data_IF_105985911498
#
_entry.id   IF_105985911498
#
_cell.length_a   1.000
_cell.length_b   1.000
_cell.length_c   1.000
_cell.angle_alpha   90.00
_cell.angle_beta   90.00
_cell.angle_gamma   90.00
#
_symmetry.space_group_name_H-M   'P 1'
#
loop_
_entity.id
_entity.type
_entity.pdbx_description
1 polymer ?
#
# COMPACT_ATOMS: atom_id res chain seq x y z
N UNK A 1 -17.12 3.23 -10.47
CA UNK A 1 -16.60 2.03 -10.96
C UNK A 1 -17.47 1.13 -11.70
N UNK A 2 -16.94 -0.12 -12.99
CA UNK A 2 -17.35 -0.97 -13.31
C UNK A 2 -17.88 -1.42 -12.06
N UNK A 3 -18.91 -2.59 -12.51
CA UNK A 3 -18.99 -3.59 -11.30
C UNK A 3 -18.15 -4.59 -12.07
N UNK A 4 -17.70 -5.19 -11.10
CA UNK A 4 -17.34 -6.98 -11.98
C UNK A 4 -15.20 -6.67 -11.51
N UNK A 5 -15.10 -5.63 -10.65
CA UNK A 5 -13.55 -5.73 -10.64
C UNK A 5 -13.02 -6.77 -9.68
N UNK A 6 -12.01 -6.84 -10.16
CA UNK A 6 -10.68 -8.03 -9.32
C UNK A 6 -9.66 -7.59 -8.75
N UNK A 7 -9.59 -7.44 -7.22
CA UNK A 7 -8.67 -6.45 -6.84
C UNK A 7 -7.79 -7.26 -6.09
N UNK A 8 -6.42 -6.94 -5.87
CA UNK A 8 -5.69 -7.01 -4.88
C UNK A 8 -4.71 -6.45 -3.88
N UNK A 9 -4.85 -6.47 -2.58
CA UNK A 9 -4.58 -5.38 -1.82
C UNK A 9 -3.56 -6.37 -1.19
N UNK A 10 -1.84 -6.44 -0.61
CA UNK A 10 -0.87 -6.58 -0.03
C UNK A 10 -1.46 -6.18 1.38
N UNK A 11 -0.91 -6.86 2.20
CA UNK A 11 -1.53 -6.40 3.78
C UNK A 11 -3.01 -6.08 3.96
N UNK A 12 -3.60 -6.80 2.90
CA UNK A 12 -4.77 -6.45 3.48
C UNK A 12 -5.80 -6.98 4.65
N UNK A 13 -5.04 -7.58 5.33
CA UNK A 13 -6.01 -8.14 6.70
C UNK A 13 -6.22 -6.65 7.77
N UNK A 14 -5.54 -5.80 7.87
CA UNK A 14 -5.77 -4.56 8.59
C UNK A 14 -5.46 -3.17 8.56
N UNK A 15 -5.93 -2.23 9.25
CA UNK A 15 -5.27 -1.06 8.95
C UNK A 15 -5.70 0.01 7.67
N UNK A 16 -4.77 0.20 7.41
CA UNK A 16 -4.55 1.07 5.97
C UNK A 16 -5.24 -0.06 4.74
N UNK A 17 -4.67 -1.35 4.43
CA UNK A 17 -4.78 -2.08 3.37
C UNK A 17 -6.30 -3.16 3.85
N UNK A 18 -6.88 -2.86 4.93
CA UNK A 18 -8.32 -3.26 5.09
C UNK A 18 -8.98 -2.22 4.84
N UNK A 19 -8.96 -1.04 4.97
CA UNK A 19 -9.72 0.04 4.87
C UNK A 19 -9.55 0.48 2.96
N UNK A 20 -8.59 0.16 2.69
CA UNK A 20 -8.34 -0.01 0.99
C UNK A 20 -9.29 -0.94 0.31
N UNK A 21 -9.52 -2.25 0.79
CA UNK A 21 -10.25 -3.38 0.21
C UNK A 21 -11.89 -3.49 0.65
N UNK A 22 -11.90 -2.60 1.76
CA UNK A 22 -13.28 -2.70 2.20
C UNK A 22 -13.68 -1.53 1.11
N UNK A 23 -12.97 -0.46 1.20
CA UNK A 23 -14.05 0.70 0.49
C UNK A 23 -13.92 0.04 -1.45
N UNK A 24 -12.93 -0.25 -1.86
CA UNK A 24 -13.06 -1.13 -3.27
C UNK A 24 -14.31 -1.86 -2.88
N UNK A 25 -14.26 -2.90 -2.08
CA UNK A 25 -15.50 -3.38 -2.43
C UNK A 25 -16.88 -2.60 -2.11
N UNK A 26 -16.94 -1.45 -1.71
CA UNK A 26 -18.31 -0.80 -1.33
C UNK A 26 -18.42 -0.31 -2.81
N UNK A 27 -17.35 -0.05 -3.50
CA UNK A 27 -17.52 0.70 -4.97
C UNK A 27 -17.63 -0.31 -5.96
N UNK A 28 -18.18 -1.27 -5.63
CA UNK A 28 -18.31 -2.64 -6.59
C UNK A 28 -17.57 -3.71 -7.07
N UNK A 29 -16.47 -3.27 -6.61
CA UNK A 29 -15.09 -4.97 -6.82
C UNK A 29 -15.87 -6.13 -6.02
N UNK A 30 -15.69 -7.34 -7.02
CA UNK A 30 -16.67 -8.36 -7.12
C UNK A 30 -15.59 -9.09 -6.44
N UNK A 31 -14.53 -9.52 -6.33
CA UNK A 31 -13.31 -10.21 -5.66
C UNK A 31 -12.01 -9.76 -5.10
N UNK A 32 -11.92 -9.58 -4.33
CA UNK A 32 -11.01 -9.07 -3.53
C UNK A 32 -9.87 -10.06 -2.67
N UNK A 33 -8.28 -10.15 -3.68
CA UNK A 33 -7.96 -10.58 -2.92
C UNK A 33 -7.12 -10.05 -1.28
N UNK A 34 -6.89 -10.59 -0.71
CA UNK A 34 -6.30 -9.91 0.57
C UNK A 34 -4.70 -10.85 0.98
N UNK A 35 -3.26 -10.05 0.90
CA UNK A 35 -2.63 -10.59 1.44
C UNK A 35 -2.35 -10.47 3.01
N UNK A 36 -1.83 -11.40 3.34
CA UNK A 36 -1.89 -11.25 5.15
C UNK A 36 -0.28 -12.68 5.04
N UNK A 37 0.69 -12.26 6.22
CA UNK A 37 2.05 -13.04 6.91
C UNK A 37 1.17 -14.15 7.43
N UNK A 38 0.15 -13.76 7.73
CA UNK A 38 -0.45 -15.45 8.67
C UNK A 38 -1.65 -15.29 8.34
N UNK A 39 -2.43 -16.49 8.73
CA UNK A 39 -3.69 -16.89 8.85
C UNK A 39 -4.06 -16.13 10.04
N UNK A 40 -4.23 -15.00 10.33
CA UNK A 40 -4.87 -14.80 11.73
C UNK A 40 -6.53 -14.55 11.55
N UNK A 41 -7.02 -14.02 12.94
CA UNK A 41 -8.22 -14.02 13.19
C UNK A 41 -8.80 -12.28 12.29
N UNK A 42 -7.60 -11.44 12.18
CA UNK A 42 -8.26 -10.21 11.12
C UNK A 42 -8.18 -10.68 10.37
N UNK A 43 -7.42 -11.57 9.67
CA UNK A 43 -7.92 -11.91 7.93
C UNK A 43 -9.11 -12.58 7.72
N UNK A 44 -9.79 -13.66 8.82
CA UNK A 44 -10.59 -13.75 8.68
C UNK A 44 -12.23 -13.02 8.76
N UNK A 45 -11.62 -11.94 9.90
CA UNK A 45 -12.59 -10.95 10.02
C UNK A 45 -12.74 -10.34 9.07
N UNK A 46 -12.05 -9.97 7.97
CA UNK A 46 -11.56 -8.53 6.61
C UNK A 46 -12.66 -9.83 5.65
N UNK A 47 -11.73 -10.75 5.84
CA UNK A 47 -12.70 -11.42 4.24
C UNK A 47 -14.43 -11.50 4.50
N UNK A 48 -14.39 -11.97 5.73
CA UNK A 48 -16.26 -12.01 6.25
C UNK A 48 -16.59 -10.10 6.29
N UNK A 49 -16.22 -9.49 6.59
CA UNK A 49 -16.50 -8.27 6.11
C UNK A 49 -17.07 -8.30 4.65
N UNK A 50 -15.62 -8.40 3.63
CA UNK A 50 -16.11 -8.42 2.63
C UNK A 50 -17.30 -9.10 1.90
N UNK A 51 -17.01 -10.46 2.30
CA UNK A 51 -18.77 -11.34 1.97
C UNK A 51 -19.66 -10.23 2.26
N UNK A 52 -20.11 -9.69 3.52
CA UNK A 52 -20.66 -8.79 3.80
C UNK A 52 -21.46 -7.51 2.68
N UNK A 53 -20.40 -7.26 2.07
CA UNK A 53 -20.43 -6.18 1.13
C UNK A 53 -20.74 -6.94 -0.43
N UNK A 54 -20.69 -8.29 -0.39
CA UNK A 54 -21.05 -9.04 -1.81
C UNK A 54 -20.01 -9.16 -2.56
N UNK A 55 -18.61 -8.82 -1.72
CA UNK A 55 -17.30 -9.24 -2.36
C UNK A 55 -16.82 -10.94 -2.37
N UNK A 56 -16.32 -11.33 -3.08
CA UNK A 56 -15.64 -12.76 -3.33
C UNK A 56 -14.27 -12.40 -1.96
N UNK A 57 -13.93 -12.59 -0.70
CA UNK A 57 -12.49 -12.90 -0.68
C UNK A 57 -11.61 -13.72 -0.72
N UNK A 58 -10.60 -13.73 -1.37
CA UNK A 58 -9.42 -14.32 -1.22
C UNK A 58 -8.26 -14.57 -0.56
N UNK A 59 -7.66 -15.12 0.22
CA UNK A 59 -6.30 -14.84 1.20
C UNK A 59 -5.70 -15.35 0.42
N UNK A 60 -4.60 -14.80 0.22
CA UNK A 60 -3.21 -14.72 -0.46
C UNK A 60 -2.02 -15.27 1.17
N UNK A 61 -1.75 -15.67 1.41
CA UNK A 61 -1.08 -16.28 2.46
C UNK A 61 0.49 -16.83 2.43
N UNK A 62 1.09 -15.59 3.24
CA UNK A 62 2.58 -15.90 3.06
C UNK A 62 3.50 -14.93 3.59
N UNK A 63 4.62 -15.03 2.72
CA UNK A 63 5.35 -13.69 3.32
C UNK A 63 5.58 -12.81 1.59
N UNK A 64 5.68 -11.69 1.67
CA UNK A 64 5.17 -11.02 -0.09
C UNK A 64 6.05 -11.09 -0.62
N UNK A 65 7.76 -11.32 -0.03
CA UNK A 65 8.47 -12.02 -1.50
C UNK A 65 8.65 -13.50 -1.52
N UNK A 66 8.20 -14.66 -0.85
CA UNK A 66 8.27 -15.47 -1.79
C UNK A 66 7.69 -15.99 -2.70
N UNK A 67 8.56 -16.85 -3.40
CA UNK A 67 7.27 -17.73 -4.59
C UNK A 67 6.41 -17.76 -4.67
N UNK A 68 6.22 -18.67 -3.27
CA UNK A 68 4.80 -19.29 -3.12
C UNK A 68 3.57 -18.13 -3.42
N UNK A 69 4.05 -16.62 -2.33
CA UNK A 69 3.06 -15.66 -2.78
C UNK A 69 2.94 -15.24 -4.23
N UNK A 70 4.07 -15.17 -5.28
CA UNK A 70 3.85 -14.97 -6.11
C UNK A 70 2.74 -15.58 -7.50
N UNK A 71 3.45 -16.72 -6.69
CA UNK A 71 2.58 -18.08 -7.92
C UNK A 71 0.69 -18.02 -6.87
N UNK A 72 0.71 -17.72 -5.71
CA UNK A 72 -0.48 -17.40 -5.47
C UNK A 72 -1.17 -16.23 -6.33
N UNK A 73 -0.23 -15.43 -6.24
CA UNK A 73 -0.99 -13.94 -7.23
C UNK A 73 -1.24 -14.15 -8.78
N UNK A 74 -0.26 -15.14 -9.18
CA UNK A 74 -0.50 -15.04 -10.68
C UNK A 74 -1.79 -16.65 -11.05
N UNK A 75 -2.24 -17.25 -9.88
CA UNK A 75 -3.10 -17.84 -10.17
C UNK A 75 -4.65 -16.97 -9.74
N UNK A 76 -4.82 -15.48 -9.30
CA UNK A 76 -5.93 -14.90 -9.47
C UNK A 76 -6.47 -15.06 -10.29
N UNK A 77 -5.31 -14.70 -11.55
CA UNK A 77 -5.94 -14.25 -13.20
C UNK A 77 -6.02 -13.13 -13.23
N UNK A 78 -6.95 -12.37 -13.81
CA UNK A 78 -7.13 -10.54 -14.24
C UNK A 78 -7.56 -9.80 -13.01
N UNK A 79 -6.35 -8.94 -12.97
CA UNK A 79 -6.64 -8.24 -11.96
C UNK A 79 -6.90 -6.44 -12.47
N UNK A 80 -7.82 -5.93 -12.45
CA UNK A 80 -8.28 -4.36 -12.54
C UNK A 80 -7.49 -3.41 -11.69
N UNK A 81 -7.35 -3.90 -9.98
CA UNK A 81 -6.36 -3.36 -9.35
C UNK A 81 -5.67 -4.06 -8.37
N UNK A 82 -4.20 -3.73 -7.98
CA UNK A 82 -3.13 -4.08 -7.46
C UNK A 82 -2.92 -3.04 -6.66
N UNK A 83 -2.81 -2.94 -5.42
CA UNK A 83 -2.61 -2.24 -4.69
C UNK A 83 -1.06 -3.05 -3.15
N UNK A 84 -0.11 -2.57 -3.70
CA UNK A 84 1.09 -2.74 -3.16
C UNK A 84 0.83 -1.98 -1.48
N UNK A 85 0.70 -2.58 -0.38
CA UNK A 85 0.23 -1.81 0.85
C UNK A 85 1.49 -2.40 1.78
N UNK A 86 2.02 -3.99 1.96
CA UNK A 86 2.09 -4.88 2.68
C UNK A 86 3.92 -3.61 3.02
N UNK A 87 4.19 -3.83 3.98
CA UNK A 87 5.44 -3.53 4.57
C UNK A 87 5.68 -3.59 6.03
N UNK A 88 7.02 -3.26 5.94
CA UNK A 88 7.49 -4.14 7.14
C UNK A 88 9.21 -2.99 6.94
N UNK A 89 9.92 -2.64 8.52
CA UNK A 89 10.97 -2.49 8.45
C UNK A 89 11.37 -2.07 10.25
N UNK A 90 12.28 -1.91 10.79
CA UNK A 90 13.03 -1.87 11.87
C UNK A 90 13.07 -0.18 12.40
N UNK A 91 12.78 0.13 13.31
CA UNK A 91 12.76 1.26 13.60
C UNK A 91 13.98 1.71 14.55
N UNK A 92 15.20 2.08 14.06
CA UNK A 92 16.17 2.23 15.21
C UNK A 92 17.67 3.48 14.43
N UNK A 93 18.44 3.86 15.32
CA UNK A 93 19.73 4.52 14.36
C UNK A 93 20.24 3.81 12.83
N UNK A 94 20.43 4.08 12.14
CA UNK A 94 21.02 3.33 11.12
C UNK A 94 22.53 2.66 11.48
N UNK A 95 23.18 3.22 12.14
CA UNK A 95 24.70 2.75 12.28
C UNK A 95 24.47 1.27 13.70
N UNK A 96 23.24 1.35 14.03
CA UNK A 96 22.31 0.38 14.99
C UNK A 96 21.90 -1.01 14.03
N UNK A 97 21.89 -0.62 12.94
CA UNK A 97 20.87 -1.97 11.82
C UNK A 97 21.66 -2.74 11.51
N UNK A 98 21.57 -3.95 10.78
CA UNK A 98 22.52 -5.39 10.63
C UNK A 98 22.07 -4.93 9.06
N UNK A 99 22.84 -5.72 8.58
CA UNK A 99 22.59 -6.16 6.61
C UNK A 99 21.06 -6.97 6.57
N UNK A 100 20.82 -7.93 7.68
CA UNK A 100 19.46 -8.53 7.52
C UNK A 100 18.31 -7.33 7.78
N UNK A 101 18.56 -6.38 8.28
CA UNK A 101 17.32 -5.69 8.41
C UNK A 101 17.19 -4.78 7.12
N UNK A 102 18.53 -4.46 6.27
CA UNK A 102 18.22 -3.97 4.99
C UNK A 102 17.44 -4.88 4.55
N UNK A 103 18.06 -5.72 4.36
CA UNK A 103 17.72 -6.77 3.03
C UNK A 103 16.22 -7.45 3.29
N UNK A 104 15.55 -7.40 4.56
CA UNK A 104 14.60 -7.91 5.09
C UNK A 104 13.49 -6.72 4.60
N UNK A 105 13.32 -5.10 4.81
CA UNK A 105 12.88 -3.92 4.67
C UNK A 105 13.11 -3.39 3.55
N UNK A 106 13.82 -3.89 2.89
CA UNK A 106 14.33 -3.82 1.28
C UNK A 106 13.27 -4.76 0.63
N UNK A 107 13.25 -6.03 0.78
CA UNK A 107 13.02 -7.18 -0.17
C UNK A 107 11.24 -6.79 0.10
N UNK A 108 10.56 -6.48 0.98
CA UNK A 108 9.26 -6.41 1.66
C UNK A 108 8.54 -5.10 0.77
N UNK A 109 9.39 -3.98 1.10
CA UNK A 109 8.54 -2.67 0.87
C UNK A 109 9.08 -2.52 -0.57
N UNK A 110 9.89 -2.23 -1.22
CA UNK A 110 10.37 -2.32 -2.74
C UNK A 110 10.30 -3.83 -3.98
N UNK A 111 11.56 -4.47 -3.47
CA UNK A 111 11.40 -5.36 -4.18
C UNK A 111 10.42 -6.17 -4.56
N UNK A 112 9.08 -6.08 -3.74
CA UNK A 112 8.11 -7.04 -3.99
C UNK A 112 7.15 -6.33 -4.83
N UNK A 113 7.09 -5.03 -4.72
CA UNK A 113 6.50 -4.50 -5.73
C UNK A 113 6.83 -4.76 -7.37
N UNK A 114 8.00 -4.89 -7.54
CA UNK A 114 8.41 -5.08 -8.69
C UNK A 114 8.20 -6.64 -8.73
N UNK A 115 8.65 -7.53 -7.85
CA UNK A 115 7.86 -9.17 -8.02
C UNK A 115 6.39 -9.23 -8.36
N UNK A 116 5.64 -8.76 -7.35
CA UNK A 116 4.38 -9.31 -7.37
C UNK A 116 4.14 -8.72 -8.91
N UNK A 117 4.50 -7.38 -9.45
CA UNK A 117 4.12 -6.41 -10.71
C UNK A 117 4.23 -7.51 -11.81
N UNK A 118 5.60 -8.40 -11.74
CA UNK A 118 5.79 -8.96 -12.69
C UNK A 118 4.90 -10.22 -13.22
N UNK A 119 4.58 -11.08 -12.17
CA UNK A 119 3.50 -11.91 -12.22
C UNK A 119 1.72 -11.38 -12.50
N UNK A 120 1.48 -10.12 -12.16
CA UNK A 120 -0.10 -9.79 -12.27
C UNK A 120 0.18 -8.94 -13.51
N UNK A 121 1.24 -8.18 -14.08
CA UNK A 121 0.49 -7.04 -14.82
C UNK A 121 0.59 -8.52 -15.91
N UNK A 122 0.72 -9.32 -17.01
CA UNK A 122 0.52 -10.08 -17.61
C UNK A 122 -0.92 -10.17 -17.95
N UNK A 123 -1.44 -10.55 -16.88
CA UNK A 123 -3.11 -10.91 -17.10
C UNK A 123 -4.20 -9.17 -17.03
N UNK A 124 -3.44 -7.75 -16.30
CA UNK A 124 -4.16 -7.09 -16.13
C UNK A 124 -4.14 -6.08 -17.60
N UNK A 125 -5.81 -5.65 -17.53
CA UNK A 125 -6.39 -5.15 -19.29
C UNK A 125 -5.94 -3.75 -19.07
N UNK A 126 -5.74 -3.20 -20.08
CA UNK A 126 -6.00 -1.63 -20.27
C UNK A 126 -7.22 -0.86 -19.27
N UNK A 127 -6.51 0.28 -18.62
CA UNK A 127 -7.59 0.49 -17.44
C UNK A 127 -7.49 -0.20 -15.83
N UNK A 128 -6.74 -1.03 -16.38
CA UNK A 128 -6.17 -1.44 -14.66
C UNK A 128 -4.75 -0.54 -13.65
N UNK A 129 -4.85 -0.42 -13.01
CA UNK A 129 -4.25 0.36 -11.89
C UNK A 129 -3.20 -0.25 -10.54
N UNK A 130 -2.20 0.08 -10.59
CA UNK A 130 -1.52 -0.30 -9.87
C UNK A 130 -1.32 0.61 -8.64
N UNK A 131 -1.19 0.38 -7.25
CA UNK A 131 -1.32 1.57 -6.34
C UNK A 131 -0.28 1.13 -5.29
N UNK A 132 1.02 1.97 -5.05
CA UNK A 132 2.14 1.82 -4.00
C UNK A 132 1.91 2.08 -2.42
N UNK A 133 1.72 2.10 -1.50
CA UNK A 133 2.02 2.59 -0.25
C UNK A 133 3.20 3.27 0.16
N UNK A 134 3.69 4.53 0.14
CA UNK A 134 4.79 4.86 0.50
C UNK A 134 4.57 5.74 2.06
N UNK A 135 5.51 6.71 2.36
CA UNK A 135 5.26 7.75 3.63
C UNK A 135 6.22 8.36 3.12
N UNK A 136 5.66 9.24 4.04
CA UNK A 136 7.15 11.02 3.55
C UNK A 136 8.26 10.65 4.32
N UNK A 137 8.45 9.88 4.73
CA UNK A 137 9.99 9.21 5.06
C UNK A 137 10.58 8.84 3.56
N UNK A 138 10.15 8.35 2.87
CA UNK A 138 10.67 8.83 1.45
C UNK A 138 11.62 9.99 1.20
N UNK A 139 11.31 11.34 1.45
CA UNK A 139 11.43 12.45 1.15
C UNK A 139 12.17 13.43 2.60
N UNK A 140 11.32 12.91 3.35
CA UNK A 140 12.06 13.85 4.96
C UNK A 140 12.65 12.87 5.77
N UNK A 141 13.66 13.29 6.66
CA UNK A 141 14.26 13.00 7.12
C UNK A 141 13.09 12.17 8.81
N UNK A 142 13.24 11.29 9.06
CA UNK A 142 12.31 10.63 10.65
C UNK A 142 13.08 10.02 11.27
N UNK A 143 12.91 10.31 12.64
CA UNK A 143 13.91 9.78 13.04
C UNK A 143 13.83 8.49 13.48
N UNK A 144 14.91 7.84 13.70
CA UNK A 144 15.14 6.49 13.70
C UNK A 144 14.43 5.40 12.05
N UNK A 145 14.55 6.00 11.12
CA UNK A 145 12.90 5.57 9.88
C UNK A 145 14.41 5.45 8.73
N UNK A 146 15.68 5.38 8.63
CA UNK A 146 16.10 5.21 7.65
C UNK A 146 16.40 4.31 7.07
N UNK A 147 16.36 3.15 7.46
CA UNK A 147 15.84 1.86 6.42
C UNK A 147 14.59 2.05 6.04
N UNK A 148 13.61 1.82 6.90
CA UNK A 148 12.23 2.12 5.83
C UNK A 148 11.80 3.26 5.05
N UNK A 149 12.54 5.04 5.19
CA UNK A 149 12.41 5.80 4.38
C UNK A 149 12.84 5.11 3.15
N UNK A 150 14.14 4.72 3.05
CA UNK A 150 15.16 4.39 1.98
C UNK A 150 14.03 3.27 0.80
N UNK A 151 13.50 2.31 1.61
CA UNK A 151 12.86 1.84 1.38
C UNK A 151 11.85 2.29 0.44
N UNK A 152 10.92 3.27 0.72
CA UNK A 152 9.74 3.77 0.37
C UNK A 152 10.42 4.86 -0.36
N UNK A 153 11.58 5.53 -0.74
CA UNK A 153 12.45 6.35 -1.86
C UNK A 153 12.81 5.11 -2.77
N UNK A 154 12.87 3.75 -2.60
CA UNK A 154 13.20 2.68 -3.35
C UNK A 154 11.76 2.84 -4.48
N UNK A 155 10.83 2.64 -3.54
CA UNK A 155 9.00 2.22 -3.84
C UNK A 155 9.11 3.42 -4.99
N UNK A 156 9.09 4.35 -4.59
CA UNK A 156 8.69 6.07 -5.54
C UNK A 156 9.34 5.44 -6.84
N UNK A 157 10.82 5.72 -6.85
CA UNK A 157 11.19 5.60 -7.87
C UNK A 157 10.76 4.17 -8.76
N UNK A 158 10.62 3.10 -8.13
CA UNK A 158 10.25 2.14 -9.24
C UNK A 158 8.74 2.03 -9.45
N UNK A 159 7.71 3.01 -9.17
CA UNK A 159 6.81 3.60 -9.54
C UNK A 159 6.80 4.15 -10.67
N UNK A 160 7.61 5.21 -10.70
CA UNK A 160 8.12 6.10 -11.95
C UNK A 160 8.46 5.49 -12.88
N UNK A 161 9.23 4.49 -12.82
CA UNK A 161 9.75 3.33 -14.07
C UNK A 161 9.02 2.57 -14.40
N UNK A 162 7.97 1.91 -13.64
CA UNK A 162 6.43 0.67 -13.85
C UNK A 162 5.71 1.66 -14.61
N UNK A 163 5.69 2.67 -14.16
CA UNK A 163 4.35 3.57 -15.13
C UNK A 163 4.31 4.08 -16.28
N UNK A 164 5.91 4.31 -16.66
CA UNK A 164 6.48 4.17 -17.79
C UNK A 164 6.64 3.21 -18.81
N UNK A 165 7.15 1.94 -18.12
CA UNK A 165 6.79 0.86 -18.94
C UNK A 165 5.44 0.51 -19.47
N UNK A 166 4.66 0.38 -18.16
CA UNK A 166 3.23 -0.13 -18.85
C UNK A 166 2.94 0.48 -18.76
N UNK A 167 2.86 1.87 -19.60
CA UNK A 167 2.09 2.57 -20.06
C UNK A 167 1.44 1.83 -21.61
N UNK A 168 2.27 1.27 -22.09
CA UNK A 168 1.60 0.75 -23.74
C UNK A 168 0.82 0.02 -23.13
N UNK A 169 0.96 -0.58 -22.02
CA UNK A 169 -0.60 -1.54 -22.10
C UNK A 169 -1.69 -1.28 -21.15
N UNK A 170 -1.95 0.52 -21.19
CA UNK A 170 -2.92 1.21 -20.29
C UNK A 170 -2.77 0.91 -19.24
N UNK A 171 -2.50 0.47 -18.31
CA UNK A 171 -1.86 0.14 -17.20
C UNK A 171 -1.63 1.67 -16.31
N UNK A 172 -1.94 1.95 -15.18
CA UNK A 172 -1.75 2.81 -14.33
C UNK A 172 -0.75 2.55 -13.18
N UNK A 173 -0.08 3.53 -12.90
CA UNK A 173 1.22 2.89 -11.99
C UNK A 173 1.40 4.50 -10.99
N UNK A 174 1.09 4.41 -9.66
CA UNK A 174 1.02 6.27 -8.68
C UNK A 174 1.45 5.17 -7.38
N UNK A 175 1.84 6.00 -6.32
CA UNK A 175 1.91 5.86 -4.92
C UNK A 175 1.31 6.81 -4.06
N UNK A 176 0.83 6.21 -3.44
CA UNK A 176 0.08 7.58 -1.88
C UNK A 176 1.31 7.80 -0.81
N UNK A 177 1.30 8.88 -0.77
CA UNK A 177 2.71 9.02 0.85
C UNK A 177 1.22 9.36 1.98
N UNK A 178 1.20 8.51 3.21
CA UNK A 178 0.20 8.46 3.86
C UNK A 178 1.56 9.60 5.01
N UNK A 179 0.72 10.33 5.43
CA UNK A 179 1.55 11.30 6.96
C UNK A 179 1.01 10.01 8.01
N UNK A 180 1.16 10.54 9.34
CA UNK A 180 1.21 9.51 10.57
C UNK A 180 -0.71 9.22 10.55
N UNK A 181 -0.84 7.73 10.34
CA UNK A 181 -1.73 7.24 10.17
C UNK A 181 -2.29 6.41 11.60
N UNK A 182 -3.23 6.54 12.79
CA UNK A 182 -3.40 5.33 13.75
C UNK A 182 -3.75 4.39 12.92
N UNK A 183 -2.32 3.51 13.26
CA UNK A 183 -2.40 1.95 13.06
C UNK A 183 -1.75 1.17 13.81
N UNK A 184 -2.16 -0.05 14.22
CA UNK A 184 -1.04 -1.21 15.08
C UNK A 184 0.20 -1.05 14.70
N UNK A 185 0.68 -0.25 13.36
CA UNK A 185 1.85 -0.33 12.80
C UNK A 185 2.67 0.66 13.44
N UNK A 186 1.84 2.10 14.55
CA UNK A 186 2.39 2.93 14.95
C UNK A 186 3.00 1.88 16.47
N UNK A 187 2.52 1.34 16.89
CA UNK A 187 2.38 0.52 18.64
C UNK A 187 4.10 -0.06 18.48
N UNK A 188 5.10 -0.18 17.44
CA UNK A 188 6.78 -0.26 17.00
C UNK A 188 6.87 1.04 17.13
N UNK A 189 6.50 1.98 17.37
CA UNK A 189 7.50 3.24 17.36
C UNK A 189 8.18 3.57 18.48
N UNK A 190 8.66 3.64 19.13
CA UNK A 190 8.96 4.21 20.70
C UNK A 190 8.82 5.84 21.30
N UNK A 191 8.20 6.28 20.30
CA UNK A 191 7.70 7.90 19.98
C UNK A 191 6.68 7.74 19.47
N UNK A 192 5.78 6.88 19.75
CA UNK A 192 3.84 6.84 19.12
C UNK A 192 3.62 8.20 19.73
N UNK A 193 3.35 8.39 20.99
CA UNK A 193 2.49 9.34 21.45
C UNK A 193 3.12 10.87 20.98
N UNK A 194 4.05 11.23 20.68
CA UNK A 194 5.03 12.32 20.03
C UNK A 194 4.53 12.06 18.44
N UNK A 195 4.34 10.97 17.98
CA UNK A 195 3.60 11.44 16.14
C UNK A 195 3.01 11.40 16.24
N UNK A 196 1.86 10.81 17.20
CA UNK A 196 0.35 11.17 17.27
C UNK A 196 0.00 12.74 17.93
N UNK A 197 0.75 12.88 18.22
CA UNK A 197 0.34 14.60 18.81
C UNK A 197 0.95 15.47 17.42
N UNK A 198 1.92 15.06 16.88
CA UNK A 198 2.48 15.42 15.65
C UNK A 198 1.41 16.06 14.79
N UNK A 199 0.69 14.65 14.55
CA UNK A 199 -0.09 14.32 13.18
C UNK A 199 -1.56 15.03 13.20
N UNK A 200 -1.66 15.44 14.69
CA UNK A 200 -3.21 16.07 15.18
C UNK A 200 -2.71 17.86 14.83
N UNK A 201 -1.57 18.28 14.88
CA UNK A 201 -1.11 19.91 14.57
C UNK A 201 -0.79 20.46 13.03
N UNK A 202 -1.63 19.15 12.40
CA UNK A 202 -1.13 19.50 10.90
C UNK A 202 -2.51 20.42 10.61
N UNK A 203 -2.19 21.35 9.62
CA UNK A 203 -3.51 21.95 9.20
C UNK A 203 -5.04 21.93 8.93
N UNK A 204 -4.97 20.72 8.48
CA UNK A 204 -6.68 19.43 8.85
C UNK A 204 -7.10 19.65 9.97
N UNK A 205 -6.18 19.79 11.05
CA UNK A 205 -6.26 19.53 12.66
C UNK A 205 -6.51 18.35 13.32
N UNK A 206 -6.62 17.34 12.39
CA UNK A 206 -6.52 15.84 13.11
C UNK A 206 -5.77 14.83 12.15
N UNK A 207 -5.41 13.74 12.84
CA UNK A 207 -4.68 12.95 12.23
C UNK A 207 -5.52 11.68 11.10
N UNK A 208 -4.50 11.86 10.06
CA UNK A 208 -5.04 11.09 8.57
C UNK A 208 -5.57 9.53 9.37
N UNK A 209 -6.68 9.33 8.53
CA UNK A 209 -7.29 7.95 9.27
C UNK A 209 -6.91 6.84 7.64
N UNK A 210 -7.22 5.36 7.84
CA UNK A 210 -7.09 5.01 7.23
C UNK A 210 -8.20 4.70 6.31
N UNK A 211 -9.29 5.29 6.41
CA UNK A 211 -10.46 5.48 5.12
C UNK A 211 -9.91 7.14 4.12
N UNK A 212 -9.28 7.86 4.74
CA UNK A 212 -8.58 9.11 4.02
C UNK A 212 -7.97 8.52 2.71
N UNK A 213 -6.92 7.82 3.05
CA UNK A 213 -5.87 7.07 2.34
C UNK A 213 -6.65 6.06 1.83
N UNK A 214 -7.47 5.31 1.62
CA UNK A 214 -8.59 4.82 1.26
C UNK A 214 -9.21 5.32 -0.16
N UNK A 215 -9.91 6.70 0.71
CA UNK A 215 -10.14 7.19 -0.45
C UNK A 215 -9.22 7.68 -1.96
N UNK A 216 -8.11 8.13 -1.83
CA UNK A 216 -6.79 8.22 -2.83
C UNK A 216 -6.76 7.43 -3.47
N UNK A 217 -6.68 6.64 -2.46
CA UNK A 217 -6.16 4.65 -3.95
C UNK A 217 -7.69 4.59 -4.63
N UNK A 218 -8.66 4.82 -3.97
CA UNK A 218 -10.07 4.74 -4.75
C UNK A 218 -9.98 5.36 -5.71
N UNK A 219 -9.56 6.82 -5.96
CA UNK A 219 -9.64 7.87 -6.87
C UNK A 219 -8.91 7.32 -7.75
N UNK A 220 -7.42 7.33 -7.45
CA UNK A 220 -6.02 6.68 -8.02
C UNK A 220 -6.61 5.18 -9.13
N UNK A 221 -8.08 4.61 -8.77
CA UNK A 221 -8.09 3.44 -9.29
C UNK A 221 -9.11 3.50 -10.04
N UNK A 222 -10.13 5.27 -10.33
CA UNK A 222 -11.09 5.45 -10.94
C UNK A 222 -10.69 5.85 -12.38
N UNK A 223 -11.58 6.01 -13.52
CA UNK A 223 -11.03 6.86 -14.61
C UNK A 223 -10.63 8.12 -14.41
N UNK A 224 -11.56 8.68 -13.47
CA UNK A 224 -10.81 10.11 -13.39
C UNK A 224 -9.67 10.37 -12.72
N UNK A 225 -8.86 9.86 -12.73
CA UNK A 225 -6.86 9.68 -12.33
C UNK A 225 -6.38 8.91 -13.96
N UNK A 226 -7.34 9.20 -14.85
CA UNK A 226 -6.49 8.43 -16.54
C UNK A 226 -5.20 8.99 -16.40
N UNK A 227 -5.36 10.57 -16.26
CA UNK A 227 -3.79 11.51 -16.61
C UNK A 227 -2.89 11.20 -15.77
N UNK A 228 -3.19 10.57 -14.26
CA UNK A 228 -1.99 10.88 -13.08
C UNK A 228 -1.45 9.74 -13.23
N UNK A 229 -0.06 9.57 -13.67
CA UNK A 229 0.54 8.28 -14.14
C UNK A 229 2.02 8.77 -12.97
N UNK A 230 2.44 7.65 -12.46
CA UNK A 230 4.26 7.92 -11.79
C UNK A 230 4.08 9.16 -10.97
N UNK A 231 2.89 9.23 -10.27
CA UNK A 231 3.00 10.19 -9.69
C UNK A 231 2.81 9.80 -7.86
N UNK A 232 3.33 10.44 -6.81
CA UNK A 232 3.28 10.26 -5.68
C UNK A 232 2.34 11.38 -4.68
N UNK A 233 1.24 10.85 -4.81
CA UNK A 233 0.15 11.57 -3.96
C UNK A 233 0.51 11.66 -2.67
N UNK A 234 0.67 13.16 -1.82
CA UNK A 234 0.57 12.67 -0.12
C UNK A 234 -0.70 13.29 0.33
N UNK A 235 -0.93 12.33 1.61
CA UNK A 235 -1.91 12.84 2.21
C UNK A 235 -1.51 12.54 3.72
N UNK A 236 -1.76 14.19 3.95
CA UNK A 236 -1.00 14.27 5.49
C UNK A 236 -1.83 15.38 6.15
N UNK A 237 -2.78 15.54 5.67
CA UNK A 237 -3.49 16.93 6.06
C UNK A 237 -2.97 18.83 6.23
N UNK A 238 -1.65 18.28 5.37
CA UNK A 238 -0.83 19.50 4.91
C UNK A 238 0.62 19.39 6.22
N UNK A 239 0.41 18.80 6.82
CA UNK A 239 1.35 18.46 7.83
C UNK A 239 2.90 18.98 7.45
N UNK A 240 3.75 18.54 6.00
CA UNK A 240 4.69 18.54 5.06
C UNK A 240 5.19 19.59 5.13
N UNK A 241 3.98 20.70 4.76
CA UNK A 241 3.71 22.26 3.95
C UNK A 241 4.84 23.16 4.68
N UNK A 242 4.40 23.25 6.35
CA UNK A 242 5.55 24.37 7.68
C UNK A 242 6.45 24.21 7.21
N UNK A 243 7.32 24.99 7.25
CA UNK A 243 9.20 25.35 7.08
C UNK A 243 9.46 25.36 8.01
N UNK A 244 9.26 25.03 9.55
CA UNK A 244 9.58 25.51 10.92
C UNK A 244 9.66 24.03 11.47
#
# INVERSE_FOLDING_TARGET
MSAGRSVLVTGGSRGIGKAIALRLAREGATRVAIGCFRADAAAEETAEELRGLGAEPVLVRGNVTSPRVAEQVAALGPLDVFVHNAATGVIRPALETEDKHWDWTLNANARALLGLTRVAAPSMQPGSSIVAISSLGSVRVLENYSLVGTSKAALEALVRYLAVELAPRGIRVNAVSAGVVETDALDHFPNREEMLASGRRNPAGRIVTPADVAGVVSFLCSEDAEMIRGQTIVIDGGWSLPAD
#
